data_IF_849091601306
#
_entry.id   IF_849091601306
#
_cell.length_a   1.000
_cell.length_b   1.000
_cell.length_c   1.000
_cell.angle_alpha   90.00
_cell.angle_beta   90.00
_cell.angle_gamma   90.00
#
_symmetry.space_group_name_H-M   'P 1'
#
loop_
_entity.id
_entity.type
_entity.pdbx_description
1 polymer ?
#
# COMPACT_ATOMS: atom_id res chain seq x y z
N UNK A 1 -12.40 -5.48 -5.30
CA UNK A 1 -11.72 -4.46 -4.50
C UNK A 1 -10.38 -3.44 -5.20
N UNK A 2 -10.37 -2.56 -4.59
CA UNK A 2 -9.58 -1.05 -5.75
C UNK A 2 -8.05 -1.98 -4.88
N UNK A 3 -6.92 -1.80 -5.92
CA UNK A 3 -6.00 -2.48 -5.25
C UNK A 3 -5.15 -1.03 -5.15
N UNK A 4 -5.13 0.06 -6.00
CA UNK A 4 -5.09 1.23 -6.17
C UNK A 4 -5.82 2.24 -5.78
N UNK A 5 -5.37 2.81 -4.58
CA UNK A 5 -6.39 4.31 -4.70
C UNK A 5 -5.38 5.43 -5.03
N UNK A 6 -5.13 6.47 -5.82
CA UNK A 6 -4.73 7.67 -6.23
C UNK A 6 -5.50 8.71 -6.07
N UNK A 7 -4.60 9.91 -5.69
CA UNK A 7 -5.28 11.22 -5.49
C UNK A 7 -4.18 12.55 -6.22
N UNK A 8 -5.18 13.04 -6.97
CA UNK A 8 -4.57 14.65 -7.92
C UNK A 8 -4.73 15.72 -7.44
N UNK A 9 -3.82 16.62 -7.01
CA UNK A 9 -3.49 18.08 -7.04
C UNK A 9 -4.50 18.68 -7.98
N UNK A 10 -5.74 19.33 -7.89
CA UNK A 10 -6.49 20.16 -9.49
C UNK A 10 -6.60 19.14 -10.26
N UNK A 11 -7.31 17.91 -10.40
CA UNK A 11 -7.43 16.94 -10.96
C UNK A 11 -8.79 17.33 -11.29
N UNK A 12 -9.41 16.64 -12.49
CA UNK A 12 -10.82 17.01 -12.50
C UNK A 12 -11.38 15.84 -12.68
N UNK A 13 -10.77 14.44 -12.61
CA UNK A 13 -11.51 13.20 -12.06
C UNK A 13 -12.83 12.78 -11.11
N UNK A 14 -14.06 12.95 -11.59
CA UNK A 14 -14.72 12.68 -10.59
C UNK A 14 -14.24 11.72 -8.87
N UNK A 15 -13.67 10.95 -8.94
CA UNK A 15 -13.43 10.19 -8.24
C UNK A 15 -12.54 10.69 -7.30
N UNK A 16 -12.07 11.72 -7.57
CA UNK A 16 -10.57 12.24 -6.76
C UNK A 16 -11.10 12.63 -5.55
N UNK A 17 -12.48 13.41 -5.16
CA UNK A 17 -12.84 13.67 -4.17
C UNK A 17 -12.94 12.84 -3.06
N UNK A 18 -13.56 11.16 -3.55
CA UNK A 18 -13.30 10.05 -3.07
C UNK A 18 -12.14 9.21 -2.38
N UNK A 19 -11.42 9.50 -3.07
CA UNK A 19 -9.73 9.34 -3.23
C UNK A 19 -9.03 9.74 -2.04
N UNK A 20 -9.23 11.30 -2.02
CA UNK A 20 -8.70 12.26 -1.36
C UNK A 20 -9.12 11.38 0.41
N UNK A 21 -10.59 11.51 0.65
CA UNK A 21 -11.31 11.16 1.18
C UNK A 21 -10.49 9.77 2.04
N UNK A 22 -10.78 8.48 1.34
CA UNK A 22 -9.83 7.13 1.39
C UNK A 22 -9.07 7.64 2.17
N UNK A 23 -8.20 8.09 1.14
CA UNK A 23 -6.54 8.58 1.78
C UNK A 23 -6.10 8.82 3.40
N UNK A 24 -7.47 9.98 3.33
CA UNK A 24 -7.19 11.02 4.75
C UNK A 24 -8.06 9.93 5.92
N UNK A 25 -9.08 9.26 5.57
CA UNK A 25 -9.30 7.84 6.10
C UNK A 25 -8.02 7.31 6.87
N UNK A 26 -7.67 6.87 5.73
CA UNK A 26 -5.92 5.74 6.20
C UNK A 26 -5.21 6.43 6.99
N UNK A 27 -4.60 7.69 6.82
CA UNK A 27 -3.54 8.47 7.16
C UNK A 27 -4.22 8.99 8.43
N UNK A 28 -5.63 9.27 9.04
CA UNK A 28 -5.90 9.60 10.28
C UNK A 28 -5.58 8.24 10.99
N UNK A 29 -6.20 7.00 10.70
CA UNK A 29 -6.44 5.73 10.91
C UNK A 29 -4.78 5.12 11.56
N UNK A 30 -3.71 5.91 10.88
CA UNK A 30 -2.43 5.72 11.36
C UNK A 30 -1.83 6.02 13.20
N UNK A 31 -3.10 6.90 13.82
CA UNK A 31 -2.31 7.78 14.85
C UNK A 31 -2.39 6.73 15.91
N UNK A 32 -0.99 6.55 16.41
CA UNK A 32 -0.63 5.92 17.67
C UNK A 32 -0.17 4.82 16.92
N UNK A 33 0.22 4.68 15.60
CA UNK A 33 0.57 3.43 15.14
C UNK A 33 2.41 3.63 15.28
N UNK A 34 2.87 2.42 15.02
CA UNK A 34 4.48 2.47 14.19
C UNK A 34 4.45 2.65 12.93
N UNK A 35 4.99 3.51 11.97
CA UNK A 35 5.37 3.30 10.88
C UNK A 35 6.83 3.24 10.23
N UNK A 36 7.24 2.84 9.17
CA UNK A 36 8.22 3.28 8.21
C UNK A 36 8.12 4.62 7.69
N UNK A 37 8.89 5.08 7.66
CA UNK A 37 8.91 6.45 7.01
C UNK A 37 10.71 6.74 5.84
N UNK A 38 10.14 6.06 4.50
CA UNK A 38 11.36 5.95 3.39
C UNK A 38 11.12 7.04 2.42
N UNK A 39 12.34 7.54 2.08
CA UNK A 39 12.42 8.61 1.08
C UNK A 39 13.23 8.59 0.01
N UNK A 40 13.12 8.55 -1.21
CA UNK A 40 13.64 8.33 -2.39
C UNK A 40 14.11 9.28 -3.59
N UNK A 41 14.78 9.68 -3.93
CA UNK A 41 15.11 9.94 -5.28
C UNK A 41 14.81 9.87 -6.41
N UNK A 42 13.60 9.90 -7.45
CA UNK A 42 13.42 9.26 -8.50
C UNK A 42 14.42 9.83 -9.13
N UNK A 43 15.05 8.09 -9.92
CA UNK A 43 16.19 8.50 -10.94
C UNK A 43 15.41 9.09 -11.97
N UNK A 44 16.50 9.92 -12.86
CA UNK A 44 16.20 10.83 -13.82
C UNK A 44 15.88 9.92 -15.29
N UNK A 45 16.83 8.51 -14.84
CA UNK A 45 16.71 7.86 -16.36
C UNK A 45 15.95 6.56 -15.67
N UNK A 46 14.55 6.49 -16.07
CA UNK A 46 13.82 5.33 -15.92
C UNK A 46 12.80 5.67 -14.89
N UNK A 47 13.09 6.32 -13.95
CA UNK A 47 11.74 7.15 -13.27
C UNK A 47 11.37 6.45 -12.09
N UNK A 48 10.29 6.34 -11.86
CA UNK A 48 9.51 6.01 -10.88
C UNK A 48 9.83 4.17 -10.63
N UNK A 49 9.90 3.61 -11.79
CA UNK A 49 9.76 2.25 -12.02
C UNK A 49 11.67 1.51 -11.56
N UNK A 50 12.14 2.86 -11.14
CA UNK A 50 13.86 2.14 -10.96
C UNK A 50 14.20 2.80 -9.56
N UNK A 51 13.34 2.82 -8.68
CA UNK A 51 13.09 3.15 -7.44
C UNK A 51 13.78 1.89 -6.55
N UNK A 52 14.89 1.91 -6.08
CA UNK A 52 15.04 0.84 -5.13
C UNK A 52 14.98 1.44 -3.88
N UNK A 53 13.96 0.84 -3.41
CA UNK A 53 13.11 0.45 -1.70
C UNK A 53 13.96 -0.55 -0.56
N UNK A 54 15.13 -0.84 -1.43
CA UNK A 54 16.13 -1.18 -0.02
C UNK A 54 16.22 -0.05 1.43
N UNK A 55 16.79 -0.99 2.18
CA UNK A 55 16.91 0.77 3.54
C UNK A 55 18.22 1.07 3.37
N UNK A 56 18.03 2.09 3.92
CA UNK A 56 19.15 3.10 3.75
C UNK A 56 19.63 4.26 4.84
N UNK A 57 20.05 4.68 5.43
CA UNK A 57 20.45 4.96 6.72
C UNK A 57 19.45 6.35 6.96
N UNK A 58 18.55 6.73 6.41
CA UNK A 58 17.82 8.11 6.43
C UNK A 58 16.43 7.33 6.55
N UNK A 59 16.44 6.21 6.44
CA UNK A 59 15.03 5.14 6.82
C UNK A 59 14.50 5.60 8.17
N UNK A 60 13.60 6.03 8.28
CA UNK A 60 12.62 6.06 9.71
C UNK A 60 11.80 4.87 10.11
N UNK A 61 11.44 4.88 11.78
CA UNK A 61 10.60 3.94 12.26
C UNK A 61 10.12 5.01 13.38
N UNK A 62 9.00 5.05 13.32
CA UNK A 62 8.54 6.18 14.49
C UNK A 62 6.87 5.74 15.13
N UNK A 63 6.39 6.17 16.16
CA UNK A 63 5.02 6.75 16.49
C UNK A 63 4.58 7.95 15.66
N UNK A 64 3.86 7.62 14.62
CA UNK A 64 2.89 8.89 13.98
C UNK A 64 1.71 9.33 15.19
N UNK A 65 2.05 10.48 15.54
CA UNK A 65 0.80 11.23 16.16
C UNK A 65 -0.30 12.34 15.67
N UNK A 66 -1.37 12.45 15.54
CA UNK A 66 -2.25 13.24 15.06
C UNK A 66 -2.40 13.63 13.11
N UNK A 67 -1.91 12.36 12.68
CA UNK A 67 -2.08 12.32 11.40
C UNK A 67 -3.33 13.13 11.04
N UNK A 68 -3.06 14.11 10.12
CA UNK A 68 -4.15 14.72 9.38
C UNK A 68 -3.93 15.26 7.91
N UNK A 69 -5.05 15.10 7.06
CA UNK A 69 -4.86 15.80 5.62
C UNK A 69 -5.51 17.14 5.88
N UNK A 70 -5.45 17.94 5.22
CA UNK A 70 -6.28 19.92 5.56
C UNK A 70 -5.62 19.97 3.35
N UNK A 71 -7.07 19.60 2.53
CA UNK A 71 -6.41 20.45 1.40
C UNK A 71 -5.38 18.93 0.34
N UNK A 72 -4.11 19.74 0.35
CA UNK A 72 -3.17 18.82 -0.54
C UNK A 72 -2.42 18.90 0.54
N UNK A 73 -2.60 19.11 1.73
CA UNK A 73 -1.24 19.15 2.75
C UNK A 73 -1.33 17.91 4.20
N UNK A 74 -0.11 17.05 3.89
CA UNK A 74 -0.48 16.19 5.10
C UNK A 74 0.40 16.69 6.81
N UNK A 75 -0.29 16.81 7.57
CA UNK A 75 0.03 16.95 8.64
C UNK A 75 0.17 15.82 9.85
N UNK A 76 1.39 16.26 10.32
CA UNK A 76 1.65 14.81 11.79
C UNK A 76 2.35 15.36 13.06
N UNK A 77 2.53 14.78 13.55
CA UNK A 77 3.94 14.76 15.07
C UNK A 77 4.38 13.59 15.13
N UNK A 78 6.00 13.59 15.24
CA UNK A 78 6.91 12.65 16.09
C UNK A 78 6.31 12.20 17.42
N UNK A 79 6.41 11.56 17.50
CA UNK A 79 6.51 10.98 19.30
C UNK A 79 7.29 11.79 20.04
N UNK A 80 6.22 12.56 20.86
CA UNK A 80 7.47 13.41 22.54
C UNK A 80 7.51 14.77 21.65
N UNK A 81 7.29 15.09 20.10
CA UNK A 81 7.75 16.30 19.62
C UNK A 81 6.28 17.27 19.83
N UNK A 82 6.76 18.68 20.11
CA UNK A 82 5.50 19.60 20.25
C UNK A 82 5.36 20.44 18.66
N UNK A 83 6.55 19.50 17.83
CA UNK A 83 6.19 20.50 16.82
C UNK A 83 5.74 20.00 15.57
N UNK A 84 4.70 20.40 15.25
CA UNK A 84 3.72 19.97 13.84
C UNK A 84 4.71 19.42 12.53
N UNK A 85 4.38 18.66 12.12
CA UNK A 85 4.94 18.59 10.43
C UNK A 85 4.48 18.66 9.62
N UNK A 86 4.83 19.17 8.32
CA UNK A 86 3.65 19.10 7.36
C UNK A 86 4.55 18.35 5.88
N UNK A 87 3.91 18.48 4.56
CA UNK A 87 4.03 18.14 3.43
C UNK A 87 3.03 18.24 2.57
N UNK A 88 3.41 19.31 2.09
CA UNK A 88 1.76 19.66 0.14
C UNK A 88 2.70 18.89 -0.97
N UNK A 89 1.78 18.15 -0.84
CA UNK A 89 1.63 17.05 -1.95
C UNK A 89 0.94 17.78 -3.47
N UNK A 90 1.18 17.08 -4.42
CA UNK A 90 0.78 17.42 -6.34
C UNK A 90 -0.29 16.07 -6.16
N UNK A 91 0.22 14.91 -5.21
CA UNK A 91 -0.01 13.61 -6.24
C UNK A 91 0.44 12.27 -4.57
N UNK A 92 -0.56 11.72 -4.28
CA UNK A 92 -1.11 10.56 -3.39
C UNK A 92 -1.07 9.37 -3.91
N UNK A 93 -0.88 8.33 -4.13
CA UNK A 93 -1.06 7.07 -4.41
C UNK A 93 -1.01 6.29 -2.90
N UNK A 94 -2.59 5.52 -2.84
CA UNK A 94 -2.19 4.33 -1.66
C UNK A 94 -2.23 2.82 -2.18
N UNK A 95 -1.51 2.63 -1.94
CA UNK A 95 -1.63 0.60 -2.00
C UNK A 95 -1.84 0.20 -1.12
N UNK A 96 -3.80 -0.08 -1.61
CA UNK A 96 -4.22 -0.69 -0.23
C UNK A 96 -3.96 -2.46 -0.05
N UNK A 97 -3.10 -3.03 -1.10
CA UNK A 97 -2.36 -4.70 -0.87
C UNK A 97 -1.79 -3.84 0.02
N UNK A 98 -0.32 -3.07 0.30
CA UNK A 98 0.48 -3.17 1.07
C UNK A 98 0.56 -2.44 1.90
N UNK A 99 -0.66 -1.89 2.11
CA UNK A 99 -0.94 -0.62 3.65
C UNK A 99 0.17 0.43 3.29
N UNK A 100 0.45 0.92 1.78
CA UNK A 100 1.59 1.93 1.71
C UNK A 100 0.90 3.42 1.55
N UNK A 101 1.55 4.48 1.49
CA UNK A 101 0.87 5.33 0.77
C UNK A 101 1.89 6.09 0.48
N UNK A 102 2.22 6.32 -0.83
CA UNK A 102 3.06 7.42 -1.06
C UNK A 102 3.23 8.74 -1.75
N UNK A 103 4.08 9.43 -1.10
CA UNK A 103 3.69 11.06 -1.65
C UNK A 103 4.40 11.28 -2.38
N UNK A 104 3.75 12.57 -3.21
CA UNK A 104 4.95 13.32 -4.07
C UNK A 104 4.88 14.58 -3.93
N UNK A 105 5.92 15.13 -3.30
CA UNK A 105 5.65 16.55 -2.39
C UNK A 105 5.98 17.60 -3.94
N UNK A 106 5.34 18.37 -3.62
CA UNK A 106 5.12 19.65 -4.82
C UNK A 106 6.40 20.55 -5.04
N UNK A 107 7.12 20.88 -3.72
CA UNK A 107 8.25 21.41 -4.31
C UNK A 107 9.49 20.73 -4.48
N UNK A 108 9.44 19.48 -4.31
CA UNK A 108 10.45 18.46 -4.28
C UNK A 108 10.22 17.61 -5.58
N UNK A 109 10.04 17.81 -6.51
CA UNK A 109 9.11 16.68 -7.71
C UNK A 109 10.44 15.67 -8.34
N UNK A 110 11.39 15.22 -7.31
CA UNK A 110 12.32 14.24 -7.83
C UNK A 110 12.19 13.49 -6.57
N UNK A 111 11.94 13.69 -5.60
CA UNK A 111 11.50 13.14 -4.26
C UNK A 111 9.97 12.19 -4.40
N UNK A 112 10.18 10.93 -3.42
CA UNK A 112 8.77 10.31 -3.30
C UNK A 112 9.07 9.80 -1.85
N UNK A 113 8.16 9.87 -1.08
CA UNK A 113 8.32 9.48 0.22
C UNK A 113 7.20 8.09 0.18
N UNK A 114 7.89 7.27 0.84
CA UNK A 114 6.68 5.99 1.18
C UNK A 114 6.73 5.45 2.81
N UNK A 115 5.41 5.91 3.02
CA UNK A 115 5.30 5.61 4.41
C UNK A 115 4.19 4.08 4.53
N UNK A 116 4.43 3.23 5.48
CA UNK A 116 3.93 1.93 5.44
C UNK A 116 3.96 1.92 7.09
N UNK A 117 3.13 0.78 7.29
CA UNK A 117 2.82 -0.15 8.52
C UNK A 117 3.66 -1.07 8.62
N UNK A 118 4.84 -0.87 9.32
CA UNK A 118 6.14 -2.64 9.20
C UNK A 118 5.58 -3.36 9.57
N UNK A 119 4.20 -3.99 10.36
CA UNK A 119 3.74 -5.31 10.64
C UNK A 119 3.34 -5.79 9.03
N UNK A 120 3.78 -7.27 8.63
CA UNK A 120 3.49 -8.26 7.34
C UNK A 120 2.10 -8.34 8.02
N UNK A 121 1.50 -7.28 7.43
CA UNK A 121 0.12 -7.74 7.06
C UNK A 121 -0.56 -8.60 6.21
N UNK A 122 -0.56 -9.85 6.95
CA UNK A 122 -1.35 -10.70 6.28
C UNK A 122 -2.72 -10.90 5.69
N UNK A 123 -2.83 -10.09 4.28
CA UNK A 123 -4.60 -10.08 3.99
C UNK A 123 -4.89 -11.09 3.47
N UNK A 124 -5.98 -11.22 4.34
CA UNK A 124 -7.25 -12.74 4.07
C UNK A 124 -7.70 -12.26 2.94
N UNK A 125 -8.23 -13.18 1.95
CA UNK A 125 -8.84 -12.98 0.83
C UNK A 125 -9.93 -14.07 0.95
N UNK A 126 -11.20 -13.66 1.35
CA UNK A 126 -11.96 -14.74 1.49
C UNK A 126 -12.93 -14.93 0.32
N UNK A 127 -13.07 -16.47 -0.51
CA UNK A 127 -13.52 -16.25 -1.63
C UNK A 127 -14.80 -17.23 -0.61
N UNK A 128 -15.83 -16.79 -1.52
CA UNK A 128 -17.25 -17.62 -1.35
C UNK A 128 -17.21 -18.71 -2.19
N UNK A 129 -17.13 -20.24 -1.77
CA UNK A 129 -17.26 -21.57 -2.79
C UNK A 129 -16.96 -21.32 -3.85
N UNK A 130 -15.45 -21.17 -4.44
CA UNK A 130 -15.01 -20.69 -5.33
C UNK A 130 -15.11 -22.31 -6.43
N UNK A 131 -14.84 -21.57 -7.69
CA UNK A 131 -14.85 -22.86 -8.94
C UNK A 131 -13.15 -23.13 -8.54
N UNK A 132 -12.99 -24.64 -8.30
CA UNK A 132 -11.66 -25.32 -8.39
C UNK A 132 -11.10 -25.71 -9.10
N UNK A 133 -10.06 -25.91 -10.08
CA UNK A 133 -9.48 -26.44 -11.13
C UNK A 133 -7.62 -27.20 -10.44
N UNK A 134 -7.18 -27.83 -11.13
CA UNK A 134 -5.67 -28.26 -11.04
C UNK A 134 -5.36 -28.07 -12.56
N UNK A 135 -4.61 -27.17 -12.57
CA UNK A 135 -3.91 -26.72 -14.01
C UNK A 135 -2.53 -27.68 -14.28
N UNK A 136 -2.19 -27.44 -14.86
CA UNK A 136 -0.65 -28.08 -14.91
C UNK A 136 0.46 -28.01 -14.43
N UNK A 137 1.53 -28.62 -14.10
CA UNK A 137 2.48 -28.10 -13.08
C UNK A 137 2.51 -28.19 -11.45
N UNK A 138 1.76 -28.74 -11.36
CA UNK A 138 0.76 -28.58 -9.45
C UNK A 138 0.29 -27.15 -9.45
N UNK A 139 -0.06 -26.65 -10.13
CA UNK A 139 -1.12 -25.67 -9.93
C UNK A 139 -2.19 -25.36 -10.09
N UNK A 140 -2.86 -25.14 -8.56
CA UNK A 140 -4.86 -24.73 -8.16
C UNK A 140 -4.77 -23.37 -8.83
N UNK A 141 -5.75 -23.56 -9.46
CA UNK A 141 -6.98 -22.71 -9.88
C UNK A 141 -7.90 -22.33 -9.07
N UNK A 142 -8.13 -21.05 -8.31
CA UNK A 142 -9.73 -20.44 -7.43
C UNK A 142 -9.82 -19.71 -9.05
N UNK A 143 -11.47 -19.80 -8.82
CA UNK A 143 -12.29 -18.73 -9.78
C UNK A 143 -13.23 -18.29 -9.33
N UNK A 144 -13.50 -16.80 -8.89
CA UNK A 144 -14.96 -16.21 -8.57
C UNK A 144 -15.59 -15.60 -9.43
N UNK A 145 -16.44 -16.28 -10.44
CA UNK A 145 -17.17 -15.53 -11.63
C UNK A 145 -17.40 -14.17 -11.24
N UNK A 146 -18.46 -14.22 -10.46
CA UNK A 146 -19.53 -12.87 -9.96
C UNK A 146 -18.13 -11.53 -9.76
N UNK A 147 -16.95 -11.64 -8.94
CA UNK A 147 -15.65 -10.95 -9.14
C UNK A 147 -14.75 -10.65 -10.05
N UNK A 148 -14.91 -11.75 -11.25
CA UNK A 148 -13.96 -11.19 -12.31
C UNK A 148 -12.39 -11.73 -11.78
N UNK A 149 -12.09 -12.86 -11.17
CA UNK A 149 -11.35 -13.36 -10.28
C UNK A 149 -10.69 -14.06 -10.57
N UNK A 150 -9.46 -14.39 -11.04
CA UNK A 150 -8.42 -15.36 -11.02
C UNK A 150 -7.47 -15.55 -10.05
N UNK A 151 -7.10 -16.85 -9.21
CA UNK A 151 -6.56 -17.01 -8.43
C UNK A 151 -5.55 -18.06 -9.04
N UNK A 152 -4.23 -17.84 -9.51
CA UNK A 152 -3.30 -19.18 -9.57
C UNK A 152 -2.23 -19.61 -8.28
N UNK A 153 -2.22 -20.18 -7.40
CA UNK A 153 -1.54 -21.10 -6.46
C UNK A 153 -0.65 -22.48 -7.75
N UNK A 154 0.86 -22.17 -7.54
CA UNK A 154 1.72 -22.92 -7.64
C UNK A 154 2.16 -23.90 -6.38
N UNK A 155 1.78 -24.90 -6.15
CA UNK A 155 2.10 -25.48 -5.04
C UNK A 155 3.56 -26.62 -5.19
N UNK A 156 4.17 -26.69 -4.42
CA UNK A 156 5.38 -27.39 -4.32
C UNK A 156 5.10 -28.61 -3.77
N UNK A 157 5.28 -30.43 -4.21
CA UNK A 157 5.39 -31.39 -3.92
C UNK A 157 4.99 -31.57 -2.54
N UNK A 158 5.33 -30.86 -1.99
CA UNK A 158 5.77 -30.95 -0.21
C UNK A 158 4.30 -30.60 0.25
N UNK A 159 3.99 -29.16 -0.11
CA UNK A 159 2.76 -28.77 0.23
C UNK A 159 1.07 -29.22 -0.51
N UNK A 160 1.33 -29.96 -1.70
CA UNK A 160 0.64 -31.08 -2.00
C UNK A 160 0.46 -32.11 -1.34
N UNK A 161 1.38 -32.69 -0.99
CA UNK A 161 1.39 -34.31 0.06
C UNK A 161 0.83 -33.65 1.58
N UNK A 162 0.91 -32.35 1.92
CA UNK A 162 -0.29 -32.01 3.06
C UNK A 162 -1.14 -31.40 2.70
N UNK A 163 -1.31 -30.98 1.82
CA UNK A 163 -2.83 -30.51 1.16
C UNK A 163 -3.75 -31.99 1.12
N UNK A 164 -3.08 -33.17 0.41
CA UNK A 164 -4.10 -34.62 0.52
C UNK A 164 -4.23 -34.96 2.65
N UNK A 165 -3.40 -34.77 2.89
CA UNK A 165 -3.55 -35.09 4.74
C UNK A 165 -4.47 -34.73 5.71
N UNK A 166 -4.32 -33.53 4.65
CA UNK A 166 -5.51 -32.27 5.57
C UNK A 166 -7.11 -32.51 4.77
N UNK A 167 -7.34 -32.99 3.58
CA UNK A 167 -8.41 -33.43 2.63
C UNK A 167 -8.82 -35.12 3.29
N UNK A 168 -8.20 -35.96 3.72
CA UNK A 168 -8.73 -37.12 4.05
C UNK A 168 -8.99 -37.46 5.35
#
# INVERSE_FOLDING_TARGET
>A
MQLKTVWHSGSNDPENANNLDNISQWWRNLNGKQISWVERLIPQIGGLNEIHWQAQRFDETFVIVNPEIREDTLYWYKPNSPVERNNTVDKLELDNLQQQLYLYPQLESELVIRIGIPEVKYQTLELNNPEIALGEDNTLLLWEADQELEIKISLSHENIAKLKELLA
#
